data_IF_122997403380
#
_entry.id   IF_122997403380
#
_cell.length_a   1.000
_cell.length_b   1.000
_cell.length_c   1.000
_cell.angle_alpha   90.00
_cell.angle_beta   90.00
_cell.angle_gamma   90.00
#
_symmetry.space_group_name_H-M   'P 1'
#
loop_
_entity.id
_entity.type
_entity.pdbx_description
1 polymer ?
#
# COMPACT_ATOMS: atom_id res chain seq x y z
N UNK A 1 -1.78 5.41 -3.70
CA UNK A 1 -2.41 6.66 -3.21
C UNK A 1 -2.09 5.91 -2.14
N UNK A 2 -1.24 7.13 -1.32
CA UNK A 2 -0.90 6.98 -0.28
C UNK A 2 -0.55 8.36 0.71
N UNK A 3 -1.58 8.27 1.45
CA UNK A 3 -1.25 10.35 2.24
C UNK A 3 -0.63 10.17 2.93
N UNK A 4 0.94 9.16 3.27
CA UNK A 4 2.14 9.12 4.28
C UNK A 4 3.01 10.21 3.58
N UNK A 5 4.09 10.77 4.71
CA UNK A 5 5.09 11.10 3.96
C UNK A 5 6.42 10.36 4.49
N UNK A 6 7.38 11.03 3.33
CA UNK A 6 8.50 9.71 3.54
C UNK A 6 9.35 10.16 5.32
N UNK A 7 9.54 9.66 5.89
CA UNK A 7 10.50 9.52 7.00
C UNK A 7 11.68 8.67 6.88
N UNK A 8 12.68 9.34 7.51
CA UNK A 8 13.95 9.02 7.58
C UNK A 8 14.35 7.29 7.91
N UNK A 9 13.00 6.65 8.65
CA UNK A 9 12.83 5.45 8.88
C UNK A 9 12.75 4.62 7.63
N UNK A 10 11.81 5.08 6.60
CA UNK A 10 11.58 4.71 5.32
C UNK A 10 12.82 4.76 4.25
N UNK A 11 14.14 4.96 4.41
CA UNK A 11 15.00 5.25 3.59
C UNK A 11 15.90 4.01 2.98
N UNK A 12 15.86 3.33 4.23
CA UNK A 12 16.36 1.71 4.29
C UNK A 12 15.25 0.69 3.27
N UNK A 13 14.24 0.73 3.57
CA UNK A 13 13.15 -0.42 3.21
C UNK A 13 12.60 -0.21 2.35
N UNK A 14 12.04 1.22 1.95
CA UNK A 14 10.99 1.69 1.56
C UNK A 14 11.57 2.42 -0.43
N UNK A 15 13.15 2.60 -0.19
CA UNK A 15 13.54 2.60 -1.54
C UNK A 15 14.03 4.36 -1.93
N UNK A 16 13.19 5.19 -1.04
CA UNK A 16 13.23 6.38 -1.07
C UNK A 16 14.91 7.52 -1.06
N UNK A 17 14.87 8.37 -1.61
CA UNK A 17 15.41 9.01 -1.88
C UNK A 17 16.11 10.15 -0.60
N UNK A 18 17.14 10.71 0.00
CA UNK A 18 17.25 11.04 1.43
C UNK A 18 16.55 12.25 1.02
N UNK A 19 16.99 12.87 0.03
CA UNK A 19 16.27 14.46 -0.44
C UNK A 19 14.25 14.24 -0.16
N UNK A 20 14.14 13.20 -0.06
CA UNK A 20 12.40 12.81 -0.69
C UNK A 20 11.72 13.48 0.98
N UNK A 21 12.59 13.14 1.75
CA UNK A 21 12.25 12.97 3.58
C UNK A 21 11.23 14.17 4.08
N UNK A 22 10.29 13.65 4.43
CA UNK A 22 8.85 15.13 4.43
C UNK A 22 7.87 15.47 3.18
N UNK A 23 8.37 15.03 1.84
CA UNK A 23 7.29 15.10 0.98
C UNK A 23 6.73 13.72 0.91
N UNK A 24 5.37 13.64 0.58
CA UNK A 24 4.31 12.53 -0.36
C UNK A 24 5.23 11.43 -0.67
N UNK A 25 4.91 10.05 -0.15
CA UNK A 25 5.59 8.96 -0.76
C UNK A 25 5.69 8.84 -1.72
N UNK A 26 3.79 9.15 -2.58
CA UNK A 26 3.53 8.93 -3.85
C UNK A 26 4.49 9.78 -4.43
N UNK A 27 4.86 11.14 -4.44
CA UNK A 27 5.95 11.71 -5.30
C UNK A 27 6.81 11.30 -5.53
N UNK A 28 7.47 11.03 -3.94
CA UNK A 28 9.20 9.82 -3.97
C UNK A 28 8.88 8.76 -5.02
N UNK A 29 8.08 8.07 -5.09
CA UNK A 29 7.71 6.94 -6.20
C UNK A 29 8.20 7.42 -7.20
N UNK A 30 6.91 8.38 -7.74
CA UNK A 30 6.46 9.06 -8.99
C UNK A 30 7.26 9.42 -9.62
N UNK A 31 8.57 10.39 -8.86
CA UNK A 31 9.47 10.46 -8.90
C UNK A 31 10.81 9.73 -9.64
N UNK A 32 11.29 8.58 -8.85
CA UNK A 32 11.86 7.72 -9.30
C UNK A 32 11.59 6.48 -10.26
N UNK A 33 10.00 6.44 -10.70
CA UNK A 33 10.05 6.01 -11.50
C UNK A 33 9.50 6.52 -13.13
N UNK A 34 9.63 7.73 -12.97
CA UNK A 34 9.62 8.70 -14.42
C UNK A 34 10.26 8.10 -15.30
N UNK A 35 11.75 7.40 -15.15
CA UNK A 35 12.01 6.89 -16.27
C UNK A 35 11.81 6.04 -17.01
N UNK A 36 11.20 5.06 -15.97
CA UNK A 36 10.43 3.81 -17.22
C UNK A 36 8.80 4.57 -17.68
N UNK A 37 7.97 5.51 -17.61
CA UNK A 37 7.37 5.88 -18.16
C UNK A 37 7.41 6.06 -19.67
N UNK A 38 5.42 6.33 -20.42
CA UNK A 38 6.08 6.43 -21.87
C UNK A 38 4.89 6.91 -21.83
N UNK A 39 3.95 7.08 -23.12
CA UNK A 39 2.82 7.32 -23.81
C UNK A 39 1.77 6.09 -23.30
N UNK A 40 2.34 4.79 -23.50
CA UNK A 40 1.84 4.02 -23.00
C UNK A 40 1.64 3.21 -21.71
N UNK A 41 2.47 3.89 -20.97
CA UNK A 41 2.45 3.79 -19.22
C UNK A 41 2.46 4.45 -18.58
N UNK A 42 1.56 5.23 -18.22
CA UNK A 42 1.11 6.67 -17.14
C UNK A 42 1.35 6.24 -16.02
N UNK A 43 1.79 6.87 -14.93
CA UNK A 43 1.72 6.97 -13.66
C UNK A 43 1.01 8.16 -12.98
N UNK A 44 -0.32 8.10 -11.80
CA UNK A 44 -0.74 9.53 -11.71
C UNK A 44 -0.69 9.18 -9.62
N UNK A 45 0.66 9.90 -9.50
CA UNK A 45 0.13 10.12 -7.81
C UNK A 45 -0.44 10.20 -7.14
N UNK A 46 -1.48 9.85 -5.97
CA UNK A 46 -2.90 10.71 -5.53
C UNK A 46 -2.57 10.43 -3.90
N UNK A 47 -1.93 11.31 -3.33
CA UNK A 47 -1.94 11.85 -2.04
C UNK A 47 -2.89 11.45 -0.89
N UNK A 48 -3.72 10.62 -1.25
CA UNK A 48 -4.94 10.69 -0.57
C UNK A 48 -4.82 9.14 0.17
N UNK A 49 -5.81 9.22 1.40
CA UNK A 49 -6.02 7.66 2.20
C UNK A 49 -7.19 7.54 1.71
N UNK A 50 -7.15 6.16 0.86
CA UNK A 50 -8.65 5.83 1.06
C UNK A 50 -9.87 5.39 1.87
N UNK A 51 -10.58 6.36 1.69
CA UNK A 51 -11.48 5.99 2.90
C UNK A 51 -12.80 5.46 2.34
N UNK A 52 -13.34 6.26 1.06
CA UNK A 52 -14.53 5.54 0.22
C UNK A 52 -14.26 4.97 -1.13
N UNK A 53 -14.97 4.22 -1.40
CA UNK A 53 -15.82 3.49 -2.61
C UNK A 53 -15.32 3.98 -3.80
N UNK A 54 -16.08 5.34 -3.92
CA UNK A 54 -15.84 6.25 -5.09
C UNK A 54 -14.16 6.67 -5.33
N UNK A 55 -13.17 5.86 -4.46
CA UNK A 55 -11.87 6.15 -4.92
C UNK A 55 -11.57 5.19 -5.59
N UNK A 56 -12.05 3.76 -5.58
CA UNK A 56 -11.85 3.16 -6.72
C UNK A 56 -12.24 2.86 -8.00
N UNK A 57 -13.60 3.92 -8.24
CA UNK A 57 -13.83 4.46 -9.13
C UNK A 57 -13.17 4.05 -11.11
N UNK A 58 -13.34 3.02 -11.86
CA UNK A 58 -12.40 3.58 -12.71
C UNK A 58 -11.15 2.28 -12.80
N UNK A 59 -10.94 1.61 -11.93
CA UNK A 59 -9.41 0.54 -11.94
C UNK A 59 -9.92 -0.85 -12.19
N UNK A 60 -9.31 -1.35 -13.39
CA UNK A 60 -9.84 -2.64 -13.36
C UNK A 60 -8.97 -3.57 -12.10
N UNK A 61 -8.48 -3.30 -11.73
CA UNK A 61 -7.50 -4.09 -10.49
C UNK A 61 -6.98 -3.12 -9.64
N UNK A 62 -6.95 -3.67 -8.48
CA UNK A 62 -6.83 -2.48 -7.47
C UNK A 62 -5.90 -4.03 -6.71
N UNK A 63 -4.39 -3.14 -6.14
CA UNK A 63 -3.25 -3.91 -5.49
C UNK A 63 -3.02 -3.50 -3.81
N UNK A 64 -3.40 -3.95 -3.26
CA UNK A 64 -3.90 -3.54 -2.12
C UNK A 64 -2.36 -3.71 -0.87
N UNK A 65 -1.81 -2.86 -0.59
CA UNK A 65 -0.44 -3.22 0.26
C UNK A 65 -0.40 -2.34 1.51
N UNK A 66 -1.74 -2.03 2.24
CA UNK A 66 -1.70 -1.32 3.60
C UNK A 66 -1.64 -1.82 4.68
N UNK A 67 -1.27 -0.71 5.76
CA UNK A 67 -1.38 -1.43 7.22
C UNK A 67 -2.84 -1.41 8.07
N UNK A 68 -3.59 -0.71 7.28
CA UNK A 68 -5.43 -0.63 7.78
C UNK A 68 -6.17 -1.60 7.11
N UNK A 69 -6.62 -1.76 8.23
CA UNK A 69 -7.60 -3.24 7.73
C UNK A 69 -9.23 -2.70 7.40
N UNK A 70 -9.19 -1.61 7.82
CA UNK A 70 -10.58 -0.55 6.94
C UNK A 70 -10.19 -0.12 5.80
N UNK A 71 -9.05 -0.32 5.33
CA UNK A 71 -8.86 0.09 3.81
C UNK A 71 -8.83 -0.99 2.86
N UNK A 72 -8.24 -2.43 3.77
CA UNK A 72 -8.29 -4.03 2.94
C UNK A 72 -9.48 -4.47 2.69
N UNK A 73 -10.38 -3.95 3.83
CA UNK A 73 -12.02 -4.33 3.81
C UNK A 73 -12.96 -3.47 2.58
N UNK A 74 -12.54 -2.42 2.54
CA UNK A 74 -13.08 -1.96 1.62
C UNK A 74 -12.61 -1.91 -0.01
N UNK A 75 -11.61 -2.56 -0.57
CA UNK A 75 -11.32 -2.79 -1.29
C UNK A 75 -11.93 -4.40 -1.28
N UNK A 76 -11.69 -5.22 -0.67
CA UNK A 76 -12.05 -6.64 -0.76
C UNK A 76 -13.54 -6.55 -0.78
N UNK A 77 -14.32 -5.44 -0.57
CA UNK A 77 -15.87 -5.61 -0.74
C UNK A 77 -16.40 -4.48 -1.47
N UNK A 78 -15.66 -3.96 -2.41
CA UNK A 78 -15.90 -2.82 -3.48
C UNK A 78 -15.15 -3.04 -5.15
N UNK A 79 -13.68 -4.22 -5.13
CA UNK A 79 -13.31 -3.82 -6.12
C UNK A 79 -13.58 -5.46 -6.62
N UNK A 80 -13.69 -5.35 -7.88
CA UNK A 80 -14.28 -6.56 -8.79
C UNK A 80 -12.79 -7.52 -8.99
N UNK A 81 -11.66 -6.85 -9.10
CA UNK A 81 -10.44 -7.68 -9.04
C UNK A 81 -9.46 -6.91 -7.86
N UNK A 82 -8.70 -7.74 -7.09
CA UNK A 82 -8.00 -7.33 -6.10
C UNK A 82 -6.49 -8.14 -6.24
N UNK A 83 -5.85 -7.52 -5.38
CA UNK A 83 -4.38 -8.40 -5.32
C UNK A 83 -4.41 -8.06 -3.41
N UNK A 84 -4.40 -8.12 -2.39
CA UNK A 84 -3.86 -8.39 -1.14
C UNK A 84 -2.64 -8.53 -1.16
N UNK A 85 -1.24 -7.64 -0.23
CA UNK A 85 -0.09 -7.89 -0.09
C UNK A 85 0.08 -7.67 1.27
N UNK A 86 0.37 -8.40 2.10
CA UNK A 86 1.34 -8.31 3.66
C UNK A 86 2.65 -8.46 3.84
N UNK A 87 3.25 -7.82 4.36
CA UNK A 87 4.57 -8.53 5.16
C UNK A 87 4.50 -8.56 6.60
N UNK A 88 5.15 -9.16 7.24
CA UNK A 88 5.78 -9.17 8.48
C UNK A 88 6.88 -9.79 8.92
N UNK A 89 8.13 -8.99 9.28
CA UNK A 89 9.49 -9.55 9.68
C UNK A 89 9.83 -10.43 8.12
N UNK A 90 9.94 -11.81 8.51
CA UNK A 90 10.61 -12.57 7.39
C UNK A 90 9.61 -13.03 6.33
N UNK A 91 7.97 -13.19 6.79
CA UNK A 91 7.12 -13.48 5.86
C UNK A 91 6.51 -12.60 5.43
N UNK A 92 5.43 -13.07 4.13
CA UNK A 92 4.28 -12.58 3.09
C UNK A 92 3.67 -13.51 2.84
N UNK A 93 2.00 -12.90 2.95
CA UNK A 93 1.11 -13.30 2.59
C UNK A 93 0.66 -12.47 1.08
N UNK A 94 0.11 -13.53 0.62
CA UNK A 94 -0.96 -13.09 -0.74
C UNK A 94 -2.09 -13.60 -0.75
N UNK A 95 -3.41 -12.83 -0.96
CA UNK A 95 -4.49 -12.89 -1.06
C UNK A 95 -5.49 -12.64 -2.25
N UNK A 96 -6.09 -13.05 -2.99
CA UNK A 96 -6.55 -12.76 -4.48
C UNK A 96 -8.01 -12.56 -4.43
N UNK A 97 -8.94 -12.05 -5.24
CA UNK A 97 -10.29 -12.36 -5.32
C UNK A 97 -10.42 -13.44 -5.54
N UNK A 98 -10.02 -14.58 -5.72
CA UNK A 98 -10.18 -15.92 -5.78
C UNK A 98 -10.01 -16.49 -4.36
N UNK A 99 -9.52 -15.85 -3.52
CA UNK A 99 -9.36 -16.90 -2.21
C UNK A 99 -10.30 -17.08 -1.33
N UNK A 100 -10.29 -17.94 -0.32
CA UNK A 100 -11.56 -18.24 0.12
C UNK A 100 -12.02 -17.08 0.99
N UNK A 101 -13.53 -17.03 1.05
CA UNK A 101 -13.88 -15.35 1.75
C UNK A 101 -13.89 -15.45 3.26
N UNK A 102 -13.47 -16.75 3.73
CA UNK A 102 -13.40 -17.00 5.29
C UNK A 102 -12.18 -16.71 5.19
N UNK A 103 -11.29 -17.29 4.92
CA UNK A 103 -9.54 -17.18 4.81
C UNK A 103 -9.35 -15.64 5.30
N UNK A 104 -10.49 -14.78 4.00
CA UNK A 104 -9.92 -13.32 3.59
C UNK A 104 -10.42 -12.66 4.97
N UNK A 105 -11.64 -13.13 5.33
CA UNK A 105 -12.05 -11.94 6.65
C UNK A 105 -11.25 -12.35 8.19
N UNK A 106 -11.02 -13.73 8.10
CA UNK A 106 -10.18 -14.15 9.25
C UNK A 106 -9.00 -13.32 9.37
N UNK A 107 -8.48 -13.09 7.83
CA UNK A 107 -7.01 -12.51 7.85
C UNK A 107 -7.73 -10.95 8.02
N UNK A 108 -8.58 -10.76 8.21
CA UNK A 108 -8.93 -9.02 7.93
C UNK A 108 -9.70 -8.70 9.42
N UNK A 109 -9.46 -8.95 10.39
CA UNK A 109 -9.53 -8.19 11.63
C UNK A 109 -9.52 -6.60 11.24
N UNK A 110 -10.80 -6.04 11.95
CA UNK A 110 -11.21 -4.80 11.77
C UNK A 110 -10.51 -3.94 13.07
N UNK A 111 -10.65 -4.40 14.52
CA UNK A 111 -10.65 -4.54 15.26
C UNK A 111 -8.55 -4.27 15.67
N UNK A 112 -8.10 -4.34 14.61
CA UNK A 112 -6.26 -4.25 14.84
C UNK A 112 -5.66 -3.38 14.41
N UNK A 113 -5.03 -2.69 14.92
CA UNK A 113 -4.41 -1.46 15.22
C UNK A 113 -3.07 -1.71 13.73
N UNK A 114 -3.41 -0.40 12.91
CA UNK A 114 -2.44 -0.06 11.91
C UNK A 114 -0.60 -0.96 12.77
N UNK A 115 -0.14 -1.69 11.49
CA UNK A 115 1.03 -2.51 12.35
C UNK A 115 2.04 -2.10 10.96
N UNK A 116 3.25 -1.51 11.47
CA UNK A 116 4.44 -1.51 10.66
C UNK A 116 4.58 -2.93 10.26
N UNK A 117 5.28 -3.28 8.32
CA UNK A 117 6.08 -4.56 8.22
C UNK A 117 7.04 -4.28 8.51
N UNK A 118 7.83 -3.30 9.35
CA UNK A 118 9.57 -3.39 9.89
C UNK A 118 9.14 -4.21 11.59
N UNK A 119 10.49 -4.24 11.76
CA UNK A 119 9.90 -5.08 13.25
C UNK A 119 10.71 -3.95 14.28
N UNK A 120 10.64 -3.72 15.31
CA UNK A 120 10.60 -2.89 16.14
C UNK A 120 12.45 -3.14 16.33
N UNK A 121 13.34 -2.06 16.66
CA UNK A 121 14.66 -2.08 16.78
C UNK A 121 15.70 -3.00 15.57
N UNK A 122 15.48 -3.28 14.44
CA UNK A 122 15.83 -3.50 13.31
C UNK A 122 16.76 -2.65 12.34
N UNK A 123 16.45 -1.56 12.74
CA UNK A 123 16.97 -0.34 12.23
C UNK A 123 17.57 1.09 13.71
N UNK A 124 18.53 0.79 13.80
CA UNK A 124 19.60 1.70 14.67
C UNK A 124 19.45 3.71 14.30
N UNK A 125 19.04 4.27 14.44
CA UNK A 125 19.07 5.99 14.01
C UNK A 125 20.14 6.16 14.57
#
# INVERSE_FOLDING_TARGET
MDDDRVEVGNLAHQRHDPRMVGRLKVNSSAERLAPFLSHALTLKPIGEKLLRVSQLDGYDVVVVAVDRPAARALVHNSSERWLDLRCGGDGMIALDYQSDSNLVETMTPLDQAPASCQIPGSIKA
#
